data_IF_551833904773
#
_entry.id   IF_551833904773
#
_cell.length_a   1.000
_cell.length_b   1.000
_cell.length_c   1.000
_cell.angle_alpha   90.00
_cell.angle_beta   90.00
_cell.angle_gamma   90.00
#
_symmetry.space_group_name_H-M   'P 1'
#
loop_
_entity.id
_entity.type
_entity.pdbx_description
1 polymer ?
#
# COMPACT_ATOMS: atom_id res chain seq x y z
N UNK A 1 -9.21 -0.82 -2.23
CA UNK A 1 -9.37 -0.56 -0.57
C UNK A 1 -7.51 0.22 0.10
N UNK A 2 -6.34 -0.68 0.04
CA UNK A 2 -5.19 -0.23 1.00
C UNK A 2 -4.86 1.18 0.42
N UNK A 3 -4.92 1.63 -1.13
CA UNK A 3 -4.50 3.20 -1.49
C UNK A 3 -5.64 4.02 -0.98
N UNK A 4 -6.80 4.11 -0.94
CA UNK A 4 -7.61 4.86 -0.06
C UNK A 4 -7.54 4.94 1.22
N UNK A 5 -6.81 4.19 2.03
CA UNK A 5 -6.58 4.58 3.52
C UNK A 5 -4.89 4.68 3.68
N UNK A 6 -4.09 4.53 2.39
CA UNK A 6 -3.27 5.34 2.32
C UNK A 6 -3.24 6.82 1.96
N UNK A 7 -3.79 7.01 1.11
CA UNK A 7 -4.23 8.40 1.25
C UNK A 7 -4.92 9.26 2.06
N UNK A 8 -6.03 8.69 2.83
CA UNK A 8 -6.11 9.25 4.36
C UNK A 8 -5.16 9.18 5.33
N UNK A 9 -4.41 8.47 5.16
CA UNK A 9 -3.11 8.69 6.06
C UNK A 9 -2.11 9.77 5.74
N UNK A 10 -1.97 10.16 4.70
CA UNK A 10 -1.71 11.31 3.95
C UNK A 10 -0.50 10.93 3.08
N UNK A 11 -0.07 9.77 2.70
CA UNK A 11 1.30 9.10 1.56
C UNK A 11 0.84 9.72 0.21
N UNK A 12 1.58 10.00 -0.48
CA UNK A 12 1.66 10.75 -1.47
C UNK A 12 1.53 9.83 -2.61
N UNK A 13 0.21 9.03 -2.53
CA UNK A 13 -0.38 7.60 -3.72
C UNK A 13 -0.49 8.41 -5.21
N UNK A 14 -0.32 8.04 -6.19
CA UNK A 14 -0.43 7.84 -7.53
C UNK A 14 -2.13 8.15 -7.39
N UNK A 15 -2.58 9.08 -8.04
CA UNK A 15 -4.02 9.08 -8.22
C UNK A 15 -4.94 8.12 -8.96
N UNK A 16 -5.79 7.21 -8.44
CA UNK A 16 -5.98 6.20 -8.90
C UNK A 16 -7.76 6.59 -8.67
N UNK A 17 -8.46 5.64 -9.63
CA UNK A 17 -10.00 5.25 -9.22
C UNK A 17 -10.47 4.16 -10.40
N UNK A 18 -11.57 3.84 -10.11
CA UNK A 18 -11.99 2.59 -10.42
C UNK A 18 -12.83 3.04 -12.26
N UNK A 19 -12.22 2.37 -12.84
CA UNK A 19 -12.21 2.74 -14.17
C UNK A 19 -12.99 1.77 -15.09
N UNK A 20 -14.38 1.93 -16.30
CA UNK A 20 -14.73 1.00 -16.79
C UNK A 20 -14.16 0.27 -18.00
N UNK A 21 -14.25 -0.48 -18.41
CA UNK A 21 -13.30 -1.22 -19.30
C UNK A 21 -14.34 -1.82 -20.66
N UNK A 22 -14.59 -1.12 -21.65
CA UNK A 22 -15.44 -1.74 -22.80
C UNK A 22 -14.99 -2.71 -23.16
N UNK A 23 -16.04 -3.85 -23.25
CA UNK A 23 -15.54 -4.81 -24.11
C UNK A 23 -14.97 -4.46 -25.67
N UNK A 24 -15.51 -3.50 -26.37
CA UNK A 24 -15.06 -3.00 -27.74
C UNK A 24 -13.13 -2.62 -27.35
N UNK A 25 -12.70 -2.41 -26.26
CA UNK A 25 -11.00 -2.11 -26.33
C UNK A 25 -10.60 -3.44 -25.84
N UNK A 26 -11.42 -4.71 -25.43
CA UNK A 26 -10.89 -5.96 -25.14
C UNK A 26 -10.78 -6.48 -26.06
N UNK A 27 -11.85 -6.74 -27.17
CA UNK A 27 -11.65 -7.13 -28.66
C UNK A 27 -10.38 -6.59 -29.45
N UNK A 28 -10.11 -5.17 -28.92
CA UNK A 28 -8.95 -4.91 -29.61
C UNK A 28 -7.75 -4.56 -29.02
N UNK A 29 -7.39 -5.45 -28.50
CA UNK A 29 -5.95 -5.91 -27.62
C UNK A 29 -5.14 -7.25 -27.88
N UNK A 30 -4.35 -7.25 -28.24
CA UNK A 30 -3.83 -8.47 -28.16
C UNK A 30 -3.97 -9.48 -27.05
N UNK A 31 -3.99 -10.69 -27.72
CA UNK A 31 -4.56 -11.54 -27.13
C UNK A 31 -3.91 -12.20 -25.20
N UNK A 32 -3.04 -11.85 -25.23
CA UNK A 32 -1.87 -12.08 -24.08
C UNK A 32 -2.29 -10.79 -23.04
N UNK A 33 -3.13 -9.22 -23.44
CA UNK A 33 -3.51 -8.50 -22.87
C UNK A 33 -5.26 -8.53 -22.74
N UNK A 34 -5.85 -9.69 -23.04
CA UNK A 34 -7.60 -9.71 -23.10
C UNK A 34 -7.87 -9.89 -21.59
N UNK A 35 -6.64 -10.69 -20.85
CA UNK A 35 -6.79 -11.19 -19.11
C UNK A 35 -7.13 -9.64 -18.63
N UNK A 36 -7.20 -8.35 -19.18
CA UNK A 36 -7.63 -7.33 -18.28
C UNK A 36 -9.31 -7.23 -18.23
N UNK A 37 -10.02 -8.36 -18.84
CA UNK A 37 -11.44 -8.54 -19.14
C UNK A 37 -12.18 -7.19 -19.06
N UNK A 38 -13.56 -7.34 -18.76
CA UNK A 38 -14.54 -5.96 -19.13
C UNK A 38 -15.31 -5.69 -17.83
N UNK A 39 -15.62 -4.19 -17.81
CA UNK A 39 -15.88 -3.45 -17.04
C UNK A 39 -15.39 -3.19 -15.76
N UNK A 40 -15.43 -2.51 -14.83
CA UNK A 40 -14.90 -2.23 -13.72
C UNK A 40 -13.66 -2.83 -13.07
N UNK A 41 -12.49 -2.03 -13.28
CA UNK A 41 -10.88 -2.18 -13.35
C UNK A 41 -10.49 -0.92 -12.73
N UNK A 42 -8.92 -1.55 -11.85
CA UNK A 42 -8.28 -0.54 -10.90
C UNK A 42 -7.52 0.44 -12.38
N UNK A 43 -8.14 1.48 -12.32
CA UNK A 43 -7.09 2.47 -12.88
C UNK A 43 -6.08 3.09 -11.70
N UNK A 44 -4.74 3.29 -12.18
CA UNK A 44 -4.00 4.15 -12.06
C UNK A 44 -3.32 5.29 -12.84
N UNK A 45 -3.31 6.59 -12.77
CA UNK A 45 -2.41 7.54 -13.19
C UNK A 45 -0.98 7.61 -13.42
N UNK A 46 -0.73 7.24 -14.73
CA UNK A 46 0.28 7.01 -15.28
C UNK A 46 1.51 8.23 -14.98
N UNK A 47 2.45 8.41 -14.43
CA UNK A 47 3.50 9.59 -14.21
C UNK A 47 4.48 9.90 -15.09
N UNK A 48 4.12 10.80 -15.99
CA UNK A 48 5.02 11.10 -16.82
C UNK A 48 6.92 11.54 -16.04
N UNK A 49 7.43 10.95 -17.06
CA UNK A 49 8.93 10.84 -16.38
C UNK A 49 9.27 10.84 -14.78
N UNK A 50 8.77 9.81 -14.59
CA UNK A 50 8.59 9.13 -12.97
C UNK A 50 10.00 7.93 -13.60
N UNK A 51 10.95 7.40 -12.42
CA UNK A 51 11.54 6.51 -12.49
C UNK A 51 11.12 6.02 -11.02
N UNK A 52 11.39 4.51 -11.35
CA UNK A 52 11.64 3.62 -9.99
C UNK A 52 12.55 4.49 -9.38
N UNK A 53 11.96 4.19 -7.88
CA UNK A 53 13.44 4.41 -7.13
C UNK A 53 14.29 3.10 -7.01
N UNK A 54 15.40 3.64 -7.17
CA UNK A 54 16.39 3.19 -6.59
C UNK A 54 17.71 3.66 -5.48
N UNK A 55 18.58 3.22 -5.36
CA UNK A 55 19.96 3.28 -3.75
C UNK A 55 19.96 4.26 -3.83
N UNK A 56 20.62 5.27 -4.81
CA UNK A 56 20.92 6.51 -4.73
C UNK A 56 19.72 7.21 -4.62
N UNK A 57 18.41 7.05 -4.85
CA UNK A 57 17.19 8.28 -4.30
C UNK A 57 17.03 7.73 -3.03
N UNK A 58 17.03 6.40 -2.63
CA UNK A 58 16.33 6.83 -1.30
C UNK A 58 17.11 7.89 -0.24
N UNK A 59 18.13 7.98 -0.37
CA UNK A 59 18.67 9.23 0.08
C UNK A 59 18.07 10.47 -0.34
N UNK A 60 17.38 10.68 -1.05
CA UNK A 60 17.05 11.99 -1.52
C UNK A 60 15.43 11.82 -0.93
N UNK A 61 14.57 10.51 -0.29
CA UNK A 61 13.36 10.96 -0.19
C UNK A 61 13.23 11.29 1.18
N UNK A 62 12.42 12.61 1.77
CA UNK A 62 12.20 12.88 2.89
C UNK A 62 12.25 12.12 3.77
N UNK A 63 13.03 12.11 5.30
CA UNK A 63 13.17 11.42 6.45
C UNK A 63 11.09 10.97 7.09
N UNK A 64 10.48 12.23 7.04
CA UNK A 64 9.44 12.06 7.36
C UNK A 64 8.41 11.06 6.60
N UNK A 65 8.56 11.66 5.13
CA UNK A 65 7.87 10.85 4.01
C UNK A 65 8.70 9.08 3.99
N UNK A 66 9.59 8.74 4.41
CA UNK A 66 10.23 7.18 4.83
C UNK A 66 9.98 6.64 5.41
N UNK A 67 9.51 7.38 6.93
CA UNK A 67 8.84 6.80 8.22
C UNK A 67 7.41 6.60 8.01
N UNK A 68 6.53 7.60 7.03
CA UNK A 68 5.41 7.58 6.89
C UNK A 68 4.82 6.42 5.82
N UNK A 69 5.91 6.09 5.11
CA UNK A 69 5.66 5.01 4.22
C UNK A 69 5.84 3.73 4.47
N UNK A 70 6.78 3.22 5.80
CA UNK A 70 7.19 2.25 6.57
C UNK A 70 6.43 1.89 7.21
N UNK A 71 5.48 2.71 8.33
CA UNK A 71 4.64 2.98 9.23
C UNK A 71 3.23 2.15 8.91
N UNK A 72 2.98 2.97 7.47
CA UNK A 72 1.90 2.73 6.95
C UNK A 72 1.67 1.06 6.64
N UNK A 73 2.73 0.51 5.50
CA UNK A 73 3.62 -0.43 5.37
C UNK A 73 2.81 -1.69 5.89
N UNK A 74 3.95 -1.31 7.49
CA UNK A 74 3.93 -2.25 8.07
C UNK A 74 2.51 -2.56 9.09
N UNK A 75 1.57 -1.35 8.87
CA UNK A 75 0.26 -1.30 9.51
C UNK A 75 -0.71 -2.31 8.83
N UNK A 76 -0.66 -2.17 7.65
CA UNK A 76 -1.52 -2.70 6.03
C UNK A 76 -1.16 -4.23 6.29
N UNK A 77 0.30 -4.40 6.65
CA UNK A 77 0.93 -5.88 6.32
C UNK A 77 1.14 -6.00 4.75
N UNK A 78 1.90 -4.97 4.30
CA UNK A 78 2.45 -4.87 3.07
C UNK A 78 4.04 -5.18 2.98
N UNK A 79 4.05 -6.63 2.48
CA UNK A 79 5.57 -7.49 2.69
C UNK A 79 6.18 -6.85 1.05
N UNK A 80 5.76 -6.48 0.22
CA UNK A 80 6.45 -6.42 -0.97
C UNK A 80 6.98 -4.94 -1.30
N UNK A 81 6.95 -4.20 -0.60
CA UNK A 81 7.58 -2.88 -0.36
C UNK A 81 9.63 -3.24 -0.19
N UNK A 82 9.69 -3.87 -0.97
CA UNK A 82 11.05 -3.86 -1.01
C UNK A 82 12.59 -3.44 -1.53
N UNK A 83 13.86 -3.37 -1.05
CA UNK A 83 14.80 -2.87 -1.50
C UNK A 83 16.25 -3.26 -0.84
N UNK A 84 16.91 -4.45 -1.36
CA UNK A 84 17.90 -5.15 -0.72
C UNK A 84 19.58 -5.01 -1.70
N UNK A 85 20.34 -5.60 -1.07
CA UNK A 85 21.58 -5.55 -2.07
C UNK A 85 21.12 -6.50 -3.31
N UNK A 86 20.53 -7.50 -3.38
CA UNK A 86 20.00 -8.15 -4.83
C UNK A 86 18.81 -7.50 -5.16
N UNK A 87 18.76 -6.23 -5.29
CA UNK A 87 17.80 -5.43 -5.65
C UNK A 87 16.35 -6.01 -5.08
N UNK A 88 15.21 -5.44 -5.75
CA UNK A 88 13.89 -5.80 -5.04
C UNK A 88 12.73 -5.49 -6.01
N UNK A 89 11.91 -4.99 -4.86
CA UNK A 89 10.30 -4.57 -5.82
C UNK A 89 10.09 -2.82 -4.67
N UNK A 90 10.85 -1.75 -5.33
CA UNK A 90 10.21 -0.53 -4.39
C UNK A 90 9.09 -0.54 -4.66
N UNK A 91 7.80 -0.52 -5.66
CA UNK A 91 6.52 0.11 -6.01
C UNK A 91 6.71 1.73 -5.65
N UNK A 92 7.82 1.60 -5.78
CA UNK A 92 8.00 3.68 -4.98
C UNK A 92 8.93 4.31 -6.90
N UNK A 93 8.21 5.67 -7.36
CA UNK A 93 8.49 6.30 -8.53
C UNK A 93 8.91 7.45 -7.76
N UNK A 94 10.13 7.64 -8.70
CA UNK A 94 10.77 9.41 -8.12
C UNK A 94 10.51 10.10 -9.37
N UNK A 95 10.10 11.62 -9.14
CA UNK A 95 9.94 12.51 -9.80
C UNK A 95 11.18 13.12 -10.13
N UNK A 96 12.18 13.40 -10.88
CA UNK A 96 13.36 14.10 -10.59
C UNK A 96 12.82 15.09 -10.65
N UNK A 97 11.44 16.07 -11.27
CA UNK A 97 11.06 17.63 -11.68
C UNK A 97 10.89 18.11 -10.56
N UNK A 98 10.10 17.59 -9.73
CA UNK A 98 9.39 17.60 -8.51
C UNK A 98 10.30 17.21 -7.02
N UNK A 99 11.23 16.29 -7.38
CA UNK A 99 12.30 15.62 -6.30
C UNK A 99 11.20 15.12 -5.10
N UNK A 100 10.55 14.35 -5.72
CA UNK A 100 8.98 13.96 -4.44
C UNK A 100 9.20 12.17 -4.90
N UNK A 101 8.59 11.50 -4.35
CA UNK A 101 8.33 10.25 -4.47
C UNK A 101 7.17 10.13 -4.39
N UNK A 102 6.72 8.98 -5.18
CA UNK A 102 5.02 8.68 -5.38
C UNK A 102 5.09 6.69 -5.66
N UNK A 103 4.01 6.37 -4.34
CA UNK A 103 3.64 5.40 -4.11
C UNK A 103 2.83 4.78 -4.94
N UNK A 104 3.19 3.36 -5.53
CA UNK A 104 2.20 2.69 -5.93
C UNK A 104 2.35 1.34 -5.76
N UNK A 105 1.33 0.74 -6.32
CA UNK A 105 0.93 -0.73 -6.28
C UNK A 105 0.96 -1.01 -4.72
N UNK A 106 -0.29 -0.93 -3.84
CA UNK A 106 -0.39 -1.70 -2.95
C UNK A 106 -1.20 -3.11 -2.81
N UNK A 107 -1.46 -3.47 -3.65
CA UNK A 107 -2.40 -4.96 -4.50
C UNK A 107 -1.85 -6.43 -3.08
N UNK A 108 -0.35 -5.51 -2.74
CA UNK A 108 -0.24 -6.93 -1.95
C UNK A 108 -0.44 -6.77 -0.18
N UNK A 109 -1.04 -5.37 0.09
CA UNK A 109 -1.67 -5.29 1.55
C UNK A 109 -2.65 -5.98 2.07
N UNK A 110 -2.44 -6.49 3.41
CA UNK A 110 -2.92 -7.05 4.27
C UNK A 110 -2.88 -8.67 4.00
N UNK A 111 -1.61 -9.09 3.71
CA UNK A 111 -1.20 -10.14 3.56
C UNK A 111 -1.49 -11.55 5.08
N UNK A 112 -1.98 -12.31 4.47
CA UNK A 112 -2.34 -13.44 6.02
C UNK A 112 -0.73 -14.28 6.22
N UNK A 113 0.02 -14.15 5.13
CA UNK A 113 1.20 -14.89 5.39
C UNK A 113 2.83 -13.74 5.79
N UNK A 114 2.22 -12.70 5.88
CA UNK A 114 3.15 -11.23 6.04
C UNK A 114 3.83 -11.84 7.49
N UNK A 115 5.28 -11.64 7.16
CA UNK A 115 6.48 -11.78 8.31
C UNK A 115 7.01 -10.52 8.54
N UNK A 116 7.22 -10.15 9.96
CA UNK A 116 7.23 -9.26 10.34
C UNK A 116 9.26 -9.11 10.39
N UNK A 117 9.85 -10.25 10.51
CA UNK A 117 10.91 -10.41 10.09
C UNK A 117 11.60 -10.51 8.69
N UNK A 118 11.21 -10.41 8.16
CA UNK A 118 11.16 -10.36 6.36
C UNK A 118 11.06 -8.76 6.38
N UNK A 119 10.03 -8.70 6.40
CA UNK A 119 9.54 -6.80 6.01
C UNK A 119 10.73 -6.41 6.32
N UNK A 120 10.96 -6.43 8.24
CA UNK A 120 11.87 -5.33 8.72
C UNK A 120 13.32 -5.73 7.82
N UNK A 121 13.60 -7.01 7.44
CA UNK A 121 14.96 -7.08 6.46
C UNK A 121 14.55 -6.48 5.30
N UNK A 122 13.85 -6.65 4.93
CA UNK A 122 14.05 -6.54 2.72
C UNK A 122 13.31 -4.86 2.83
N UNK A 123 12.64 -4.56 3.63
CA UNK A 123 11.75 -2.88 3.49
C UNK A 123 13.06 -2.04 3.41
N UNK A 124 12.33 -1.27 1.89
CA UNK A 124 13.06 -0.13 1.60
C UNK A 124 13.99 0.80 2.64
N UNK A 125 12.79 0.82 3.79
CA UNK A 125 12.97 2.24 4.70
C UNK A 125 13.11 1.44 5.84
N UNK A 126 13.51 0.16 6.13
CA UNK A 126 13.34 -0.27 7.46
C UNK A 126 14.36 0.03 8.42
N UNK A 127 15.47 1.03 8.02
CA UNK A 127 16.65 2.07 8.52
C UNK A 127 15.55 3.03 9.74
N UNK A 128 14.78 3.38 9.21
CA UNK A 128 13.47 4.68 9.70
C UNK A 128 13.42 3.69 11.41
N UNK A 129 12.41 2.86 11.23
CA UNK A 129 11.90 2.23 11.98
C UNK A 129 12.51 2.35 13.58
N UNK A 130 13.77 1.79 14.12
CA UNK A 130 14.45 2.32 15.35
C UNK A 130 14.15 3.81 15.75
N UNK A 131 14.12 4.78 15.08
CA UNK A 131 14.04 6.19 15.21
C UNK A 131 12.40 6.50 15.90
N UNK A 132 11.52 5.98 15.07
CA UNK A 132 10.03 6.00 15.30
C UNK A 132 9.30 5.49 16.59
N UNK A 133 9.78 4.36 17.05
CA UNK A 133 9.93 3.74 18.24
C UNK A 133 9.95 4.26 19.64
N UNK A 134 11.48 4.18 19.20
CA UNK A 134 12.35 5.43 20.76
C UNK A 134 11.48 6.89 20.72
N UNK A 135 10.64 7.17 19.89
CA UNK A 135 9.99 8.94 20.35
C UNK A 135 8.71 8.80 20.92
N UNK A 136 8.40 8.29 22.01
CA UNK A 136 6.88 8.41 22.37
C UNK A 136 5.86 9.48 21.58
N UNK A 137 6.51 10.20 21.67
CA UNK A 137 5.69 11.53 20.67
C UNK A 137 5.07 11.59 19.49
N UNK A 138 6.37 10.27 18.76
CA UNK A 138 6.06 10.30 17.18
C UNK A 138 5.09 9.35 17.23
N UNK A 139 5.25 8.49 18.07
CA UNK A 139 3.97 6.83 18.32
C UNK A 139 2.77 7.29 18.48
N UNK A 140 2.33 8.56 19.39
CA UNK A 140 1.47 8.89 19.61
C UNK A 140 0.79 9.73 18.45
N UNK A 141 1.51 10.21 17.62
CA UNK A 141 1.07 11.22 16.45
C UNK A 141 0.81 9.95 15.41
N UNK A 142 1.06 9.17 15.20
CA UNK A 142 1.19 7.95 14.26
C UNK A 142 -0.10 7.30 14.37
N UNK A 143 -0.36 7.05 15.76
CA UNK A 143 -1.56 6.17 16.10
C UNK A 143 -2.92 7.16 16.10
N UNK A 144 -2.89 8.04 15.89
CA UNK A 144 -3.86 9.50 16.07
C UNK A 144 -4.56 9.44 14.23
N UNK A 145 -3.33 9.36 13.67
CA UNK A 145 -3.40 9.27 11.99
C UNK A 145 -4.19 7.69 11.77
N UNK A 146 -3.60 6.66 12.00
CA UNK A 146 -3.63 5.39 11.69
C UNK A 146 -5.06 5.34 12.27
N UNK A 147 -5.33 5.85 13.11
CA UNK A 147 -7.32 5.53 13.59
C UNK A 147 -7.36 6.49 12.73
N UNK A 148 -7.45 7.45 12.59
CA UNK A 148 -7.89 8.78 11.61
C UNK A 148 -8.48 7.90 9.93
N UNK A 149 -7.20 7.01 9.63
CA UNK A 149 -7.65 6.85 8.21
C UNK A 149 -8.27 5.36 8.53
N UNK A 150 -8.53 4.63 9.94
CA UNK A 150 -9.55 3.31 9.70
C UNK A 150 -10.68 3.43 8.84
N UNK A 151 -11.66 4.77 8.93
CA UNK A 151 -13.13 5.28 8.90
C UNK A 151 -12.89 4.74 7.10
N UNK A 152 -11.89 4.86 6.35
CA UNK A 152 -11.63 5.03 4.93
C UNK A 152 -11.38 3.57 4.46
N UNK A 153 -11.56 2.75 5.37
CA UNK A 153 -11.25 1.30 4.89
C UNK A 153 -12.69 0.67 4.46
N UNK A 154 -13.74 1.16 5.64
CA UNK A 154 -15.02 0.76 5.56
C UNK A 154 -15.58 1.71 4.30
N UNK A 155 -15.29 2.73 4.12
CA UNK A 155 -15.52 3.60 2.75
C UNK A 155 -15.60 2.54 1.46
N UNK A 156 -14.22 2.15 1.37
CA UNK A 156 -13.65 1.71 0.18
C UNK A 156 -14.56 0.12 0.11
N UNK A 157 -14.38 -0.19 1.27
CA UNK A 157 -15.25 -1.76 0.83
C UNK A 157 -16.44 -1.56 0.10
N UNK A 158 -17.43 -0.38 1.23
CA UNK A 158 -18.74 0.07 0.43
C UNK A 158 -18.82 0.74 -1.41
N UNK A 159 -17.51 1.76 -0.93
CA UNK A 159 -17.36 1.87 -2.96
C UNK A 159 -17.14 0.73 -3.77
N UNK A 160 -16.62 -0.01 -3.50
CA UNK A 160 -16.00 -1.18 -4.03
C UNK A 160 -17.10 -2.30 -5.26
N UNK A 161 -16.94 -2.28 -6.53
CA UNK A 161 -17.17 -2.87 -7.29
C UNK A 161 -17.88 -4.57 -6.64
N UNK A 162 -19.43 -4.43 -7.13
CA UNK A 162 -19.43 -5.64 -6.52
C UNK A 162 -19.16 -6.83 -6.68
N UNK A 163 -18.86 -6.95 -8.13
CA UNK A 163 -18.18 -8.13 -8.94
C UNK A 163 -17.19 -8.57 -7.94
N UNK A 164 -16.08 -7.70 -7.67
CA UNK A 164 -14.86 -7.38 -7.29
C UNK A 164 -15.09 -8.51 -5.52
N UNK A 165 -16.17 -8.93 -5.04
CA UNK A 165 -16.42 -9.46 -4.14
C UNK A 165 -16.29 -11.21 -4.23
N UNK A 166 -16.09 -11.46 -5.69
CA UNK A 166 -16.39 -12.86 -6.26
C UNK A 166 -15.00 -13.12 -7.38
N UNK A 167 -14.68 -14.37 -7.20
CA UNK A 167 -13.81 -14.81 -8.45
C UNK A 167 -14.45 -15.23 -9.61
N UNK A 168 -15.46 -16.03 -9.17
CA UNK A 168 -16.25 -16.36 -10.44
C UNK A 168 -17.54 -16.90 -10.24
N UNK A 169 -18.70 -17.24 -10.79
CA UNK A 169 -20.01 -16.92 -10.38
C UNK A 169 -20.38 -18.02 -9.33
N UNK A 170 -20.98 -17.15 -8.08
CA UNK A 170 -20.88 -18.35 -7.35
C UNK A 170 -19.86 -18.47 -5.95
N UNK A 171 -18.01 -18.35 -6.69
CA UNK A 171 -17.52 -18.25 -5.54
C UNK A 171 -16.81 -17.36 -4.99
N UNK A 172 -16.69 -16.73 -3.97
CA UNK A 172 -16.61 -15.15 -3.02
C UNK A 172 -14.89 -15.43 -2.95
N UNK A 173 -14.48 -14.15 -3.20
CA UNK A 173 -12.90 -13.67 -2.67
C UNK A 173 -12.80 -14.37 -1.37
N UNK A 174 -11.27 -14.56 -1.19
CA UNK A 174 -10.56 -14.88 0.16
C UNK A 174 -10.85 -13.45 0.91
N UNK A 175 -11.13 -12.67 0.53
CA UNK A 175 -10.69 -11.32 0.76
C UNK A 175 -12.07 -11.27 2.47
N UNK A 176 -11.46 -11.01 3.45
CA UNK A 176 -12.32 -10.76 4.52
C UNK A 176 -12.36 -9.56 5.21
N UNK A 177 -13.16 -8.79 4.88
CA UNK A 177 -12.66 -7.59 5.86
C UNK A 177 -13.28 -7.13 6.94
N UNK A 178 -14.44 -7.64 7.96
CA UNK A 178 -13.92 -7.97 9.04
C UNK A 178 -12.81 -8.06 9.87
N UNK A 179 -12.20 -9.16 9.43
CA UNK A 179 -11.14 -9.91 9.54
C UNK A 179 -9.39 -8.82 9.58
N UNK A 180 -9.63 -7.91 8.29
CA UNK A 180 -8.68 -7.20 8.17
C UNK A 180 -9.13 -5.62 8.96
N UNK A 181 -10.34 -5.15 9.53
CA UNK A 181 -10.64 -4.03 10.40
C UNK A 181 -10.14 -4.61 11.61
N UNK A 182 -10.29 -5.64 12.00
CA UNK A 182 -10.30 -6.22 13.45
C UNK A 182 -8.36 -5.93 13.37
N UNK A 183 -7.81 -6.75 12.30
CA UNK A 183 -6.33 -6.35 12.04
C UNK A 183 -5.90 -4.77 12.03
N UNK A 184 -6.16 -4.25 11.32
CA UNK A 184 -6.32 -2.55 11.12
C UNK A 184 -6.46 -1.77 12.79
N UNK A 185 -7.16 -2.40 13.47
CA UNK A 185 -7.38 -1.54 15.20
C UNK A 185 -6.33 -2.26 15.66
N UNK A 186 -5.90 -3.37 15.43
CA UNK A 186 -4.99 -3.74 16.77
C UNK A 186 -3.58 -2.93 17.14
N UNK A 187 -3.50 -1.74 16.38
CA UNK A 187 -2.43 -1.04 16.49
C UNK A 187 -2.31 -0.60 17.97
N UNK A 188 -3.39 -0.16 18.52
CA UNK A 188 -3.89 0.41 19.64
C UNK A 188 -3.48 -0.28 20.91
N UNK A 189 -3.21 -1.54 20.62
CA UNK A 189 -3.46 -2.66 21.91
C UNK A 189 -1.63 -2.77 21.98
N UNK A 190 -1.45 -2.41 23.62
CA UNK A 190 -0.55 -2.50 24.59
C UNK A 190 1.20 -3.03 24.28
N UNK A 191 0.48 -4.29 23.33
CA UNK A 191 1.83 -5.07 23.63
C UNK A 191 2.79 -6.00 22.06
N UNK A 192 1.90 -5.35 21.04
CA UNK A 192 2.28 -5.90 19.67
C UNK A 192 3.43 -4.91 18.66
N UNK A 193 2.19 -3.89 18.36
CA UNK A 193 2.47 -3.30 16.73
C UNK A 193 3.88 -2.70 16.82
N UNK A 194 4.13 -1.69 18.14
CA UNK A 194 5.35 -0.89 18.34
C UNK A 194 6.30 -1.43 18.33
N UNK A 195 6.68 -2.70 18.71
CA UNK A 195 7.49 -3.62 19.80
C UNK A 195 8.07 -4.78 17.98
N UNK A 196 8.00 -4.46 17.57
CA UNK A 196 7.78 -5.63 16.34
C UNK A 196 8.88 -5.66 15.59
N UNK A 197 9.96 -5.24 16.23
CA UNK A 197 11.43 -4.88 15.42
C UNK A 197 12.48 -5.43 16.47
N UNK A 198 12.31 -6.72 17.13
CA UNK A 198 12.94 -7.33 17.93
C UNK A 198 13.59 -8.71 17.03
#
# INVERSE_FOLDING_TARGET
>A
MAGNIGLAFGLPIAPFTIVDVPAELVEMLPIDQQELGTGPAFGSLALSHALEVSWPQVGSVPIETRSDILVFDWWVRNGDRSLTALGGNPNLLWNPTTERVVVIDQNQAFDDAFNPAEFFFSHIFRAEWGRIVADCVTVATYEQRLEAAIAQFTVACDSCPEEWWWVDEGVPTTFDADKILSQLTAFSQADGFWGGAK
#
